data_IF_926390285480
#
_entry.id   IF_926390285480
#
_cell.length_a   1.000
_cell.length_b   1.000
_cell.length_c   1.000
_cell.angle_alpha   90.00
_cell.angle_beta   90.00
_cell.angle_gamma   90.00
#
_symmetry.space_group_name_H-M   'P 1'
#
loop_
_entity.id
_entity.type
_entity.pdbx_description
1 polymer ?
#
# COMPACT_ATOMS: atom_id res chain seq x y z
N UNK A 1 -27.87 14.65 -15.51
CA UNK A 1 -26.62 14.08 -16.10
C UNK A 1 -26.22 14.09 -17.08
N UNK A 2 -25.07 14.20 -17.36
CA UNK A 2 -24.28 14.85 -18.63
C UNK A 2 -23.81 13.07 -18.67
N UNK A 3 -23.49 12.74 -20.10
CA UNK A 3 -22.93 11.96 -20.86
C UNK A 3 -21.54 12.00 -20.81
N UNK A 4 -20.73 12.29 -20.24
CA UNK A 4 -19.41 12.68 -19.93
C UNK A 4 -18.81 11.10 -18.94
N UNK A 5 -19.66 10.61 -18.49
CA UNK A 5 -19.51 9.85 -17.28
C UNK A 5 -18.99 8.41 -17.91
N UNK A 6 -19.41 7.90 -19.41
CA UNK A 6 -19.95 6.86 -19.77
C UNK A 6 -18.55 6.28 -20.34
N UNK A 7 -17.52 7.43 -20.42
CA UNK A 7 -16.84 7.40 -21.63
C UNK A 7 -15.19 7.00 -20.71
N UNK A 8 -15.25 7.36 -20.05
CA UNK A 8 -14.03 7.25 -18.65
C UNK A 8 -14.27 5.96 -18.26
N UNK A 9 -15.17 5.17 -17.51
CA UNK A 9 -15.43 3.56 -17.16
C UNK A 9 -14.77 3.06 -18.30
N UNK A 10 -15.42 2.75 -19.40
CA UNK A 10 -14.85 2.38 -20.68
C UNK A 10 -13.22 1.79 -20.72
N UNK A 11 -12.52 3.19 -20.22
CA UNK A 11 -11.09 3.38 -20.18
C UNK A 11 -10.70 2.20 -18.73
N UNK A 12 -11.03 1.97 -17.85
CA UNK A 12 -10.66 1.30 -16.77
C UNK A 12 -11.21 -0.63 -17.30
N UNK A 13 -12.05 -0.97 -18.06
CA UNK A 13 -12.02 -1.98 -18.70
C UNK A 13 -11.65 -2.77 -19.50
N UNK A 14 -10.73 -1.65 -20.16
CA UNK A 14 -9.54 -1.86 -21.38
C UNK A 14 -8.70 -2.64 -20.31
N UNK A 15 -7.89 -1.54 -19.66
CA UNK A 15 -6.47 -1.91 -18.51
C UNK A 15 -6.72 -3.07 -17.91
N UNK A 16 -7.66 -3.45 -17.48
CA UNK A 16 -7.48 -4.49 -16.32
C UNK A 16 -7.37 -6.02 -16.79
N UNK A 17 -7.28 -6.08 -18.22
CA UNK A 17 -7.08 -7.16 -18.91
C UNK A 17 -5.55 -7.09 -19.55
N UNK A 18 -4.55 -6.31 -19.12
CA UNK A 18 -3.19 -6.24 -19.44
C UNK A 18 -2.56 -6.47 -18.22
N UNK A 19 -2.96 -5.88 -16.85
CA UNK A 19 -2.29 -6.35 -15.12
C UNK A 19 -2.35 -8.02 -14.72
N UNK A 20 -2.13 -9.09 -15.70
CA UNK A 20 -1.97 -9.92 -15.32
C UNK A 20 -0.63 -10.16 -15.47
N UNK A 21 0.31 -9.17 -14.75
CA UNK A 21 1.99 -9.31 -14.48
C UNK A 21 1.92 -10.31 -13.42
N UNK A 22 2.28 -11.31 -14.17
CA UNK A 22 2.78 -12.30 -13.26
C UNK A 22 3.91 -12.09 -12.48
N UNK A 23 3.47 -11.37 -11.07
CA UNK A 23 4.84 -11.04 -10.11
C UNK A 23 5.40 -12.04 -9.89
N UNK A 24 5.87 -12.95 -9.81
CA UNK A 24 6.34 -14.02 -9.06
C UNK A 24 7.32 -13.10 -8.20
N UNK A 25 6.72 -12.38 -6.80
CA UNK A 25 7.17 -11.42 -5.38
C UNK A 25 7.54 -12.60 -4.78
N UNK A 26 9.25 -13.37 -4.72
CA UNK A 26 9.94 -13.61 -3.92
C UNK A 26 10.48 -11.96 -2.94
N UNK A 27 9.96 -11.11 -3.19
CA UNK A 27 10.74 -10.74 -2.97
C UNK A 27 9.88 -9.32 -1.87
N UNK A 28 8.58 -10.17 -1.22
CA UNK A 28 8.14 -9.65 -0.05
C UNK A 28 8.80 -9.42 1.09
N UNK A 29 9.97 -9.99 1.17
CA UNK A 29 11.24 -10.34 2.42
C UNK A 29 12.18 -9.25 2.55
N UNK A 30 11.99 -8.07 1.89
CA UNK A 30 12.97 -7.45 1.62
C UNK A 30 13.29 -6.40 2.91
N UNK A 31 11.49 -5.82 2.62
CA UNK A 31 11.14 -4.61 3.31
C UNK A 31 11.57 -5.29 5.13
N UNK A 32 10.96 -6.80 5.44
CA UNK A 32 10.82 -6.88 7.02
C UNK A 32 12.07 -6.80 7.97
N UNK A 33 13.48 -7.09 6.89
CA UNK A 33 14.24 -7.53 7.77
C UNK A 33 15.32 -6.46 8.46
N UNK A 34 15.19 -5.49 8.29
CA UNK A 34 15.77 -4.14 8.51
C UNK A 34 16.34 -3.69 9.91
N UNK A 35 17.42 -4.01 10.69
CA UNK A 35 17.44 -3.73 11.98
C UNK A 35 18.90 -2.66 11.69
N UNK A 36 18.38 -1.25 11.81
CA UNK A 36 19.23 -0.14 11.83
C UNK A 36 19.28 0.70 13.31
N UNK A 37 20.11 0.92 13.36
CA UNK A 37 20.55 2.38 14.83
C UNK A 37 19.29 3.23 14.25
N UNK A 38 18.02 3.33 14.38
CA UNK A 38 17.07 4.49 14.41
C UNK A 38 17.35 5.66 14.85
N UNK A 39 17.11 6.75 14.76
CA UNK A 39 17.31 8.25 15.10
C UNK A 39 16.47 7.80 16.26
N UNK A 40 16.42 8.21 16.80
CA UNK A 40 15.90 8.00 18.39
C UNK A 40 14.40 9.12 18.35
N UNK A 41 15.05 10.69 17.77
CA UNK A 41 13.94 11.51 17.70
C UNK A 41 13.11 11.11 16.18
N UNK A 42 13.52 10.55 15.76
CA UNK A 42 12.72 9.86 14.25
C UNK A 42 11.79 9.02 14.51
N UNK A 43 12.20 7.96 15.56
CA UNK A 43 10.92 6.65 15.94
C UNK A 43 10.22 7.23 16.95
N UNK A 44 10.70 8.91 17.62
CA UNK A 44 9.85 9.13 18.59
C UNK A 44 8.35 9.47 17.88
N UNK A 45 8.97 10.12 16.82
CA UNK A 45 8.01 11.07 16.10
C UNK A 45 6.62 9.84 15.16
N UNK A 46 7.88 8.85 15.01
CA UNK A 46 7.00 7.85 14.22
C UNK A 46 5.75 7.45 14.94
N UNK A 47 6.16 7.11 16.29
CA UNK A 47 5.52 6.52 17.84
C UNK A 47 4.28 7.69 17.78
N UNK A 48 4.37 8.84 17.49
CA UNK A 48 3.10 9.92 17.95
C UNK A 48 2.50 9.66 16.78
N UNK A 49 2.43 8.98 15.42
CA UNK A 49 1.18 8.50 14.40
C UNK A 49 1.14 7.09 14.55
N UNK A 50 1.52 6.48 15.85
CA UNK A 50 0.91 5.04 15.54
C UNK A 50 -0.42 4.55 15.33
N UNK A 51 -1.14 5.50 15.90
CA UNK A 51 -2.45 5.71 15.52
C UNK A 51 -3.16 5.77 14.40
N UNK A 52 -2.94 5.71 13.62
CA UNK A 52 -2.40 6.08 11.73
C UNK A 52 -2.56 4.48 11.50
N UNK A 53 -1.75 3.68 11.90
CA UNK A 53 -1.28 2.42 11.49
C UNK A 53 -2.34 1.40 12.03
N UNK A 54 -2.34 0.58 11.36
CA UNK A 54 -3.70 -0.60 11.52
C UNK A 54 -2.69 -1.83 12.62
N UNK A 55 -2.97 -1.84 13.64
CA UNK A 55 -1.89 -2.78 14.61
C UNK A 55 -2.00 -4.25 13.49
N UNK A 56 -0.48 -4.73 13.18
CA UNK A 56 -0.54 -5.87 13.00
C UNK A 56 -0.63 -6.86 13.48
N UNK A 57 -1.05 -7.06 13.86
CA UNK A 57 -1.70 -8.30 15.18
C UNK A 57 -2.97 -8.60 14.87
N UNK A 58 -3.85 -7.69 14.38
CA UNK A 58 -5.12 -7.47 14.34
C UNK A 58 -5.52 -8.64 13.25
N UNK A 59 -6.19 -9.65 13.03
CA UNK A 59 -6.75 -10.45 11.52
C UNK A 59 -7.53 -9.07 11.27
N UNK A 60 -7.57 -8.60 10.10
CA UNK A 60 -8.58 -7.29 9.80
C UNK A 60 -9.97 -8.09 9.47
N UNK A 61 -11.14 -8.05 10.41
CA UNK A 61 -12.36 -8.21 10.04
C UNK A 61 -12.93 -6.72 10.00
N UNK A 62 -14.21 -7.09 9.49
CA UNK A 62 -15.12 -5.70 8.85
C UNK A 62 -15.34 -4.87 10.07
N UNK A 63 -15.21 -4.76 11.45
CA UNK A 63 -15.45 -4.22 12.70
C UNK A 63 -13.89 -3.36 12.47
N UNK A 64 -13.32 -3.93 12.35
CA UNK A 64 -11.68 -2.97 12.68
C UNK A 64 -11.69 -2.14 11.62
N UNK A 65 -12.46 -2.60 10.38
CA UNK A 65 -11.91 -1.98 9.10
C UNK A 65 -12.52 -0.31 9.38
N UNK A 66 -13.76 0.01 9.99
CA UNK A 66 -14.75 0.71 10.17
C UNK A 66 -14.03 1.65 11.72
N UNK A 67 -13.16 1.23 12.28
CA UNK A 67 -12.00 1.71 13.04
C UNK A 67 -11.04 2.49 12.61
N UNK A 68 -10.27 1.07 12.12
CA UNK A 68 -9.28 1.93 11.08
C UNK A 68 -9.61 2.87 9.94
N UNK A 69 -10.58 2.86 9.44
CA UNK A 69 -10.71 3.76 8.58
C UNK A 69 -11.22 5.76 9.18
N UNK A 70 -11.80 5.53 10.60
CA UNK A 70 -12.22 6.55 11.46
C UNK A 70 -11.21 7.42 11.80
N UNK A 71 -10.03 6.51 12.30
CA UNK A 71 -8.11 7.13 12.80
C UNK A 71 -7.72 7.55 11.25
N UNK A 72 -7.81 6.93 10.41
CA UNK A 72 -6.90 7.08 8.80
C UNK A 72 -7.43 8.47 8.43
N UNK A 73 -8.56 8.82 8.29
CA UNK A 73 -9.48 10.22 7.96
C UNK A 73 -9.46 10.93 8.92
N UNK A 74 -8.55 11.21 10.03
CA UNK A 74 -8.13 12.04 11.10
C UNK A 74 -7.22 13.01 10.40
N UNK A 75 -7.37 14.55 11.18
CA UNK A 75 -6.48 15.40 10.28
C UNK A 75 -4.89 15.15 10.20
N UNK A 76 -4.37 14.46 11.47
CA UNK A 76 -3.57 13.59 11.29
C UNK A 76 -3.01 13.16 10.75
N UNK A 77 -3.71 11.86 10.57
CA UNK A 77 -3.32 10.70 9.85
C UNK A 77 -3.12 11.16 8.49
N UNK A 78 -3.83 12.23 7.93
CA UNK A 78 -3.83 12.48 6.47
C UNK A 78 -2.88 13.56 6.42
N UNK A 79 -2.39 14.45 6.63
CA UNK A 79 -1.09 15.08 7.03
C UNK A 79 0.08 14.09 7.22
N UNK A 80 0.18 13.26 8.02
CA UNK A 80 1.26 12.41 7.71
C UNK A 80 1.15 11.77 6.44
N UNK A 81 0.08 10.79 5.92
CA UNK A 81 0.26 10.40 4.72
C UNK A 81 0.66 11.36 3.43
N UNK A 82 0.01 12.80 3.57
CA UNK A 82 0.44 13.74 2.73
C UNK A 82 2.05 14.24 2.44
N UNK A 83 2.36 14.43 3.41
CA UNK A 83 4.00 15.23 4.11
C UNK A 83 4.50 13.91 3.84
N UNK A 84 4.08 12.68 3.85
CA UNK A 84 5.28 11.80 4.72
C UNK A 84 6.26 11.73 5.68
N UNK A 85 6.99 10.99 5.51
CA UNK A 85 8.05 10.46 6.87
C UNK A 85 9.02 11.65 6.89
N UNK A 86 9.47 11.87 5.55
CA UNK A 86 10.56 12.82 5.75
C UNK A 86 10.58 14.37 6.24
N UNK A 87 9.08 14.86 6.91
CA UNK A 87 8.54 15.73 7.26
C UNK A 87 8.75 15.98 8.77
N UNK A 88 8.70 14.24 8.92
CA UNK A 88 9.04 14.27 10.93
C UNK A 88 10.38 14.50 11.95
N UNK A 89 9.83 15.34 12.54
CA UNK A 89 10.89 15.72 13.62
C UNK A 89 12.05 14.60 13.74
N UNK A 90 13.47 14.73 13.29
CA UNK A 90 14.57 13.71 13.49
C UNK A 90 14.93 13.03 12.25
N UNK A 91 13.52 12.44 11.45
CA UNK A 91 13.74 12.07 10.33
C UNK A 91 14.71 12.08 9.16
N UNK A 92 14.77 13.86 9.11
CA UNK A 92 15.39 15.12 8.27
C UNK A 92 17.11 14.08 8.51
N UNK A 93 17.30 12.97 9.28
CA UNK A 93 18.93 13.29 9.38
C UNK A 93 19.19 11.91 9.62
N UNK A 94 17.61 10.87 9.32
CA UNK A 94 18.58 9.56 8.89
C UNK A 94 18.98 9.27 7.66
N UNK A 95 19.64 8.21 7.25
CA UNK A 95 20.51 8.14 6.14
C UNK A 95 19.37 8.46 4.77
N UNK A 96 19.45 8.53 3.40
CA UNK A 96 18.92 8.60 2.10
C UNK A 96 17.81 7.29 1.95
N UNK A 97 19.09 6.48 2.55
CA UNK A 97 18.55 5.23 2.24
C UNK A 97 17.64 4.82 2.83
N UNK A 98 17.77 5.00 4.38
CA UNK A 98 16.57 4.59 5.45
C UNK A 98 15.65 5.34 5.21
N UNK A 99 15.55 6.56 4.83
CA UNK A 99 14.40 7.42 4.50
C UNK A 99 13.47 6.84 3.60
N UNK A 100 14.33 6.92 2.09
CA UNK A 100 13.45 6.03 1.23
C UNK A 100 12.95 4.84 1.64
N UNK A 101 13.41 4.02 1.95
CA UNK A 101 12.77 2.68 2.90
C UNK A 101 11.48 2.94 3.63
N UNK A 102 11.55 3.82 4.76
CA UNK A 102 10.63 4.01 5.63
C UNK A 102 9.43 5.33 4.85
N UNK A 103 9.58 5.34 3.54
CA UNK A 103 8.85 6.31 2.91
C UNK A 103 7.89 5.46 1.89
N UNK A 104 8.51 4.30 1.25
CA UNK A 104 7.87 2.82 0.64
C UNK A 104 7.37 2.29 1.58
N UNK A 105 7.32 2.08 2.79
CA UNK A 105 6.71 1.37 3.53
C UNK A 105 5.85 1.98 4.22
N UNK A 106 5.46 3.36 4.14
CA UNK A 106 4.51 3.97 4.45
C UNK A 106 3.31 4.56 3.77
N UNK A 107 4.48 4.93 2.51
CA UNK A 107 3.01 5.42 1.53
C UNK A 107 2.28 4.04 0.73
N UNK A 108 3.30 2.55 0.60
CA UNK A 108 2.11 1.49 0.72
C UNK A 108 0.85 1.57 1.06
N UNK A 109 1.01 1.64 2.71
CA UNK A 109 0.42 1.40 3.89
C UNK A 109 -1.02 2.58 3.30
N UNK A 110 -0.62 3.64 2.91
CA UNK A 110 -1.47 4.23 2.82
C UNK A 110 -2.24 4.80 1.59
N UNK A 111 -1.76 3.82 0.35
CA UNK A 111 -2.37 3.88 -0.65
C UNK A 111 -3.89 2.72 -0.23
N UNK A 112 -3.39 1.71 0.74
CA UNK A 112 -4.01 0.55 0.68
C UNK A 112 -5.50 1.16 1.67
N UNK A 113 -4.66 1.77 3.00
CA UNK A 113 -5.77 2.61 3.67
C UNK A 113 -6.93 3.39 3.00
N UNK A 114 -6.31 3.90 1.83
CA UNK A 114 -7.38 5.22 1.11
C UNK A 114 -8.02 4.26 0.03
N UNK A 115 -7.51 3.56 -0.85
CA UNK A 115 -8.44 2.65 -1.17
C UNK A 115 -9.49 1.49 -0.13
N UNK A 116 -9.07 0.87 0.76
CA UNK A 116 -9.96 0.22 1.83
C UNK A 116 -11.34 1.48 2.47
N UNK A 117 -10.95 2.76 2.76
CA UNK A 117 -11.23 3.41 3.60
C UNK A 117 -12.45 4.67 2.42
N UNK A 118 -12.30 4.21 1.06
CA UNK A 118 -12.78 5.52 0.22
C UNK A 118 -14.63 5.11 0.23
N UNK A 119 -15.16 6.11 0.53
CA UNK A 119 -16.55 6.36 0.73
C UNK A 119 -17.47 7.07 -0.54
N UNK A 120 -18.01 6.86 -1.10
CA UNK A 120 -18.90 7.43 -1.88
C UNK A 120 -19.55 9.02 -1.30
N UNK A 121 -20.56 9.87 -2.34
CA UNK A 121 -21.03 11.07 -1.91
C UNK A 121 -21.75 11.02 -0.66
N UNK A 122 -22.29 9.89 -0.36
CA UNK A 122 -23.33 9.77 0.87
C UNK A 122 -22.91 9.12 2.26
N UNK A 123 -21.44 8.92 2.02
CA UNK A 123 -20.42 8.32 3.27
C UNK A 123 -19.95 6.91 3.17
N UNK A 124 -21.16 6.40 2.05
CA UNK A 124 -21.03 5.08 2.15
C UNK A 124 -19.58 4.41 1.59
N UNK A 125 -19.02 3.42 1.76
CA UNK A 125 -18.03 2.99 1.62
C UNK A 125 -18.38 2.48 -0.04
N UNK A 126 -17.04 3.00 -0.71
CA UNK A 126 -17.45 2.44 -2.45
C UNK A 126 -16.95 1.23 -2.66
N UNK A 127 -18.15 0.22 -3.74
CA UNK A 127 -18.25 -0.80 -3.73
C UNK A 127 -16.79 -1.68 -4.09
N UNK A 128 -15.54 -1.45 -4.32
CA UNK A 128 -14.41 -1.48 -4.72
C UNK A 128 -14.04 -1.65 -3.18
N UNK A 129 -13.94 -1.04 -2.29
CA UNK A 129 -13.69 -0.92 -0.57
C UNK A 129 -14.21 -2.11 -0.48
N UNK A 130 -15.62 -2.36 -0.53
CA UNK A 130 -16.22 -3.06 0.03
C UNK A 130 -15.92 -4.77 -0.69
N UNK A 131 -15.75 -4.79 -1.98
CA UNK A 131 -15.54 -6.01 -2.01
C UNK A 131 -14.02 -6.24 -1.54
N UNK A 132 -12.53 -5.59 -1.59
CA UNK A 132 -11.63 -5.31 -0.59
C UNK A 132 -11.57 -6.14 0.40
N UNK A 133 -12.89 -5.42 1.48
CA UNK A 133 -12.94 -5.66 2.41
C UNK A 133 -13.27 -7.17 2.63
N UNK A 134 -14.17 -7.82 1.95
CA UNK A 134 -14.48 -8.67 2.15
C UNK A 134 -14.10 -9.85 1.48
N UNK A 135 -12.13 -9.81 1.01
CA UNK A 135 -11.32 -10.50 0.92
C UNK A 135 -11.97 -11.75 -0.27
N UNK A 136 -12.88 -11.58 -1.03
CA UNK A 136 -13.71 -12.08 -2.50
C UNK A 136 -11.94 -12.07 -3.49
N UNK A 137 -12.47 -13.30 -4.07
CA UNK A 137 -11.37 -13.63 -5.16
C UNK A 137 -12.10 -13.71 -6.26
N UNK A 138 -13.40 -13.65 -6.36
CA UNK A 138 -14.58 -13.79 -7.52
C UNK A 138 -14.75 -12.71 -8.46
N UNK A 139 -14.67 -13.43 -9.54
CA UNK A 139 -14.31 -12.41 -10.98
C UNK A 139 -15.54 -11.66 -11.15
N UNK A 140 -16.34 -12.30 -10.96
CA UNK A 140 -17.81 -11.54 -11.31
C UNK A 140 -18.61 -10.87 -10.07
N UNK A 141 -17.81 -10.98 -9.15
CA UNK A 141 -18.15 -9.97 -8.02
C UNK A 141 -17.09 -8.89 -8.10
N UNK A 142 -15.95 -9.18 -8.60
CA UNK A 142 -15.23 -7.73 -9.23
C UNK A 142 -15.74 -6.92 -9.94
N UNK A 143 -16.64 -7.81 -11.45
CA UNK A 143 -16.83 -6.77 -12.38
C UNK A 143 -17.96 -6.46 -11.78
N UNK A 144 -19.14 -7.15 -11.17
CA UNK A 144 -20.40 -6.06 -10.75
C UNK A 144 -19.35 -5.03 -9.79
N UNK A 145 -18.54 -4.93 -9.07
CA UNK A 145 -18.27 -3.68 -8.07
C UNK A 145 -17.81 -3.04 -9.10
N UNK A 146 -17.12 -3.14 -10.03
CA UNK A 146 -16.32 -2.43 -11.15
C UNK A 146 -17.57 -1.05 -11.50
N UNK A 147 -18.60 -1.81 -11.51
CA UNK A 147 -19.78 -1.41 -12.77
C UNK A 147 -20.43 -0.37 -11.44
N UNK A 148 -20.59 -0.37 -10.28
CA UNK A 148 -21.33 -0.25 -9.01
C UNK A 148 -20.24 1.18 -9.04
N UNK A 149 -18.91 0.87 -8.72
CA UNK A 149 -18.34 2.17 -8.40
C UNK A 149 -17.67 3.15 -9.49
N UNK A 150 -18.45 2.73 -11.00
CA UNK A 150 -18.38 3.71 -11.66
C UNK A 150 -19.83 4.86 -11.89
N UNK A 151 -20.43 3.83 -10.61
CA UNK A 151 -22.24 5.09 -10.80
C UNK A 151 -21.59 6.36 -9.62
N UNK A 152 -20.94 6.21 -8.87
CA UNK A 152 -20.14 7.87 -8.08
C UNK A 152 -19.12 8.39 -8.59
N UNK A 153 -18.79 9.69 -8.48
CA UNK A 153 -17.97 10.28 -9.23
C UNK A 153 -16.79 9.91 -8.07
N UNK A 154 -17.08 10.42 -6.82
CA UNK A 154 -16.37 10.20 -6.04
C UNK A 154 -15.55 9.38 -5.43
N UNK A 155 -15.86 7.87 -5.82
CA UNK A 155 -15.78 6.43 -6.09
C UNK A 155 -14.93 6.56 -7.09
N UNK A 156 -14.85 7.17 -8.12
CA UNK A 156 -14.30 6.93 -9.49
C UNK A 156 -12.88 8.06 -9.31
N UNK A 157 -13.07 8.93 -9.09
CA UNK A 157 -12.45 10.02 -8.46
C UNK A 157 -11.13 9.33 -7.73
N UNK A 158 -11.45 9.13 -6.51
CA UNK A 158 -10.86 8.00 -5.80
C UNK A 158 -10.31 6.66 -6.21
N UNK A 159 -10.60 6.20 -7.03
CA UNK A 159 -9.87 5.00 -7.51
C UNK A 159 -8.74 5.11 -8.66
N UNK A 160 -9.14 6.96 -9.51
CA UNK A 160 -7.80 6.91 -9.92
C UNK A 160 -6.33 7.35 -9.21
N UNK A 161 -7.09 8.00 -8.35
CA UNK A 161 -5.97 8.47 -7.37
C UNK A 161 -5.14 7.31 -6.59
N UNK A 162 -6.04 6.79 -6.18
CA UNK A 162 -5.10 5.58 -5.52
C UNK A 162 -4.25 4.30 -6.43
N UNK A 163 -4.96 4.20 -7.81
CA UNK A 163 -4.36 3.22 -8.47
C UNK A 163 -3.11 4.01 -9.27
N UNK A 164 -3.12 5.50 -9.71
CA UNK A 164 -1.97 6.49 -9.43
C UNK A 164 -1.45 6.53 -8.84
N UNK A 165 -1.48 6.19 -7.36
CA UNK A 165 -0.10 6.22 -6.47
C UNK A 165 0.31 5.18 -6.16
N UNK A 166 -0.26 4.30 -6.49
CA UNK A 166 0.20 2.54 -6.55
C UNK A 166 1.08 2.84 -7.52
N UNK A 167 0.85 2.58 -9.07
CA UNK A 167 1.63 2.97 -10.06
C UNK A 167 2.92 4.17 -9.83
N UNK A 168 3.04 5.23 -9.15
CA UNK A 168 4.25 5.23 -9.09
C UNK A 168 5.22 5.05 -7.56
N UNK A 169 4.38 4.29 -7.11
CA UNK A 169 5.02 3.49 -6.03
C UNK A 169 5.75 2.30 -6.64
N UNK A 170 4.93 1.58 -7.24
CA UNK A 170 5.67 0.45 -7.97
C UNK A 170 7.09 1.12 -9.01
N UNK A 171 7.00 1.81 -9.66
CA UNK A 171 8.15 2.34 -10.20
C UNK A 171 9.22 2.93 -9.35
N UNK A 172 8.74 3.84 -7.79
CA UNK A 172 10.11 4.00 -7.08
C UNK A 172 10.66 2.67 -6.15
N UNK A 173 9.81 1.60 -5.95
CA UNK A 173 10.07 0.29 -5.33
C UNK A 173 11.12 -0.28 -6.19
N UNK A 174 10.98 -0.04 -7.61
CA UNK A 174 11.70 -0.87 -8.53
C UNK A 174 12.88 -0.36 -8.55
N UNK A 175 13.12 1.46 -8.82
CA UNK A 175 14.12 1.71 -8.26
C UNK A 175 14.85 2.19 -7.49
N UNK A 176 14.44 1.63 -5.89
CA UNK A 176 14.81 1.25 -4.93
C UNK A 176 15.72 0.17 -4.88
N UNK A 177 15.41 -1.09 -5.32
CA UNK A 177 15.30 -2.39 -5.77
C UNK A 177 16.43 -2.40 -6.90
N UNK A 178 17.09 -2.04 -8.01
CA UNK A 178 18.31 -1.67 -8.88
C UNK A 178 18.98 -1.04 -8.51
N UNK A 179 19.00 -0.12 -7.30
CA UNK A 179 20.05 0.60 -6.72
C UNK A 179 20.48 -0.16 -5.65
N UNK A 180 19.70 -0.97 -5.33
CA UNK A 180 20.13 -1.72 -3.93
C UNK A 180 21.23 -3.61 -4.21
N UNK A 181 20.10 -3.46 -5.45
CA UNK A 181 21.34 -4.71 -6.43
C UNK A 181 22.29 -4.33 -7.00
N UNK A 182 22.53 -3.31 -7.42
CA UNK A 182 23.66 -2.20 -8.22
C UNK A 182 24.52 -2.26 -6.98
N UNK A 183 24.56 -2.17 -6.19
CA UNK A 183 25.66 -1.62 -5.25
C UNK A 183 25.89 -3.25 -4.33
N UNK A 184 25.18 -4.12 -4.22
CA UNK A 184 25.63 -5.55 -3.91
C UNK A 184 26.45 -6.12 -4.71
N UNK A 185 26.05 -6.17 -6.00
CA UNK A 185 27.44 -6.85 -6.79
C UNK A 185 28.57 -6.21 -7.17
N UNK A 186 28.94 -5.12 -6.36
CA UNK A 186 30.30 -4.27 -6.23
C UNK A 186 31.21 -5.36 -4.87
N UNK A 187 30.33 -5.68 -3.87
CA UNK A 187 30.75 -5.48 -2.34
C UNK A 187 30.80 -7.53 -2.73
N UNK A 188 30.21 -8.14 -3.84
CA UNK A 188 30.08 -9.87 -2.96
C UNK A 188 30.92 -10.65 -3.77
N UNK A 189 32.15 -9.74 -3.82
CA UNK A 189 33.25 -10.84 -4.06
C UNK A 189 33.62 -11.77 -2.73
N UNK A 190 32.73 -11.58 -1.53
CA UNK A 190 33.58 -11.95 -0.52
C UNK A 190 32.23 -12.83 1.12
N UNK A 191 30.86 -12.27 0.51
CA UNK A 191 29.66 -12.77 1.12
C UNK A 191 28.98 -13.89 0.89
N UNK A 192 29.29 -14.97 1.45
CA UNK A 192 28.77 -16.19 1.06
C UNK A 192 27.04 -15.80 1.57
N UNK A 193 26.09 -15.53 1.25
CA UNK A 193 24.52 -16.01 1.73
C UNK A 193 24.04 -17.02 1.68
N UNK A 194 24.06 -17.73 3.01
CA UNK A 194 23.06 -18.29 3.55
C UNK A 194 21.78 -18.14 3.38
N UNK A 195 20.26 -18.26 2.60
CA UNK A 195 19.27 -18.46 2.65
C UNK A 195 18.77 -19.44 1.94
N UNK A 196 18.04 -20.57 2.86
CA UNK A 196 17.44 -21.69 2.20
C UNK A 196 15.52 -21.12 2.25
N UNK A 197 15.13 -20.98 0.40
CA UNK A 197 14.06 -20.47 0.44
C UNK A 197 12.45 -21.39 0.40
N UNK A 198 13.57 -23.19 0.91
CA UNK A 198 12.94 -23.85 0.75
C UNK A 198 11.55 -24.63 1.81
N UNK A 199 11.92 -23.24 2.72
CA UNK A 199 10.82 -23.38 3.89
C UNK A 199 9.87 -22.06 3.78
N UNK A 200 9.25 -21.43 3.07
CA UNK A 200 7.98 -20.76 3.08
C UNK A 200 6.95 -21.73 2.92
N UNK A 201 5.98 -21.78 4.33
CA UNK A 201 4.96 -22.72 3.98
C UNK A 201 3.54 -21.62 3.66
N UNK A 202 2.58 -22.60 2.99
CA UNK A 202 1.41 -21.57 2.37
C UNK A 202 0.28 -20.90 3.26
N UNK A 203 0.68 -20.85 4.75
CA UNK A 203 -0.11 -20.21 5.82
C UNK A 203 1.40 -18.41 5.92
N UNK A 204 2.29 -18.48 5.36
CA UNK A 204 2.94 -17.48 5.50
C UNK A 204 2.73 -16.50 4.27
N UNK A 205 2.10 -17.02 2.99
CA UNK A 205 1.58 -16.52 2.40
C UNK A 205 0.58 -15.86 1.84
N UNK A 206 -0.37 -16.74 2.53
CA UNK A 206 -1.84 -15.47 2.92
C UNK A 206 -1.02 -14.30 4.25
N UNK A 207 -0.55 -14.74 5.20
CA UNK A 207 -0.29 -13.72 6.27
C UNK A 207 0.41 -12.67 5.60
N UNK A 208 1.13 -12.67 4.72
CA UNK A 208 1.62 -11.66 3.82
C UNK A 208 1.02 -10.63 2.97
N UNK A 209 -0.28 -11.05 2.70
CA UNK A 209 -1.19 -10.12 1.94
C UNK A 209 -1.69 -9.18 3.33
N UNK A 210 -2.33 -9.88 4.08
CA UNK A 210 -2.77 -8.79 5.25
C UNK A 210 -1.56 -8.15 6.54
N UNK A 211 0.00 -8.18 6.46
CA UNK A 211 1.02 -7.77 6.84
C UNK A 211 1.79 -6.54 6.35
N UNK A 212 0.92 -6.26 5.15
CA UNK A 212 1.21 -4.54 4.60
C UNK A 212 0.48 -4.15 4.72
#
# INVERSE_FOLDING_TARGET
MKPFSKIFCFLFAASTLALQINTNINNKNVITQITYDENADCKTSIVEYKECFADNKSKVNLEIIDEVCDKFLTEKCKKFYEEGISKLKGCEKISEEMLNQYTLKYDIKGIVLSELCSRDENGQYCPISKFLQSGSTNRRELDECINNTCKSKKCVDDAIDYTTREMDFDKRLNDFLDKTTSSNITSSSNIKRQYDGSKISEEEENQAILEF
#
